data_IF_404702620704
#
_entry.id   IF_404702620704
#
_cell.length_a   1.000
_cell.length_b   1.000
_cell.length_c   1.000
_cell.angle_alpha   90.00
_cell.angle_beta   90.00
_cell.angle_gamma   90.00
#
_symmetry.space_group_name_H-M   'P 1'
#
loop_
_entity.id
_entity.type
_entity.pdbx_description
1 polymer ?
#
# COMPACT_ATOMS: atom_id res chain seq x y z
N UNK A 1 -1.26 20.26 8.06
CA UNK A 1 -0.01 21.07 8.18
C UNK A 1 1.42 20.33 8.57
N UNK A 2 2.19 19.80 7.13
CA UNK A 2 3.25 19.17 7.20
C UNK A 2 4.01 19.75 7.49
N UNK A 3 4.66 19.20 8.46
CA UNK A 3 6.14 19.87 9.46
C UNK A 3 7.52 20.09 8.98
N UNK A 4 8.01 20.59 8.11
CA UNK A 4 9.18 20.75 7.72
C UNK A 4 10.43 20.67 8.31
N UNK A 5 10.03 19.63 9.80
CA UNK A 5 11.27 19.52 10.69
C UNK A 5 12.67 18.26 9.74
N UNK A 6 13.72 18.14 10.22
CA UNK A 6 14.43 17.22 10.17
C UNK A 6 13.42 16.05 10.64
N UNK A 7 12.91 15.99 11.72
CA UNK A 7 12.33 14.48 12.32
C UNK A 7 11.33 14.20 11.21
N UNK A 8 10.37 14.90 10.43
CA UNK A 8 9.61 14.61 9.59
C UNK A 8 10.26 14.22 8.41
N UNK A 9 11.29 15.03 7.96
CA UNK A 9 12.44 14.19 6.79
C UNK A 9 12.41 13.52 6.75
N UNK A 10 13.26 12.68 8.32
CA UNK A 10 14.37 11.91 8.16
C UNK A 10 13.29 10.40 9.45
N UNK A 11 12.01 10.46 9.18
CA UNK A 11 11.28 9.48 9.91
C UNK A 11 10.85 8.39 8.50
N UNK A 12 10.85 7.41 9.54
CA UNK A 12 10.86 5.79 8.36
C UNK A 12 9.47 5.02 8.40
N UNK A 13 8.49 5.86 9.94
CA UNK A 13 7.31 5.11 9.70
C UNK A 13 5.89 6.12 10.41
N UNK A 14 5.21 6.71 9.92
CA UNK A 14 4.16 7.02 9.94
C UNK A 14 2.52 6.59 10.30
N UNK A 15 1.92 6.38 11.40
CA UNK A 15 0.92 5.89 11.37
C UNK A 15 0.11 7.17 11.57
N UNK A 16 -0.64 7.57 11.18
CA UNK A 16 -1.92 8.77 11.16
C UNK A 16 -3.41 8.98 10.70
N UNK A 17 -3.79 8.63 12.24
CA UNK A 17 -5.63 8.58 12.17
C UNK A 17 -6.30 9.88 12.49
N UNK A 18 -7.64 9.84 11.41
CA UNK A 18 -8.11 11.51 11.27
C UNK A 18 -8.87 11.42 10.22
N UNK A 19 -9.65 12.25 10.43
CA UNK A 19 -10.50 12.69 9.25
C UNK A 19 -10.11 13.51 7.82
N UNK A 20 -9.31 13.24 7.01
CA UNK A 20 -9.05 13.83 6.02
C UNK A 20 -10.11 14.18 5.19
N UNK A 21 -10.10 15.18 4.97
CA UNK A 21 -10.51 16.28 3.50
C UNK A 21 -10.28 15.75 2.23
N UNK A 22 -11.09 16.02 1.29
CA UNK A 22 -10.93 15.37 0.13
C UNK A 22 -9.80 16.50 -0.46
N UNK A 23 -8.53 16.41 -1.00
CA UNK A 23 -7.12 16.80 -1.06
C UNK A 23 -6.04 17.07 -0.17
N UNK A 24 -5.98 15.77 0.42
CA UNK A 24 -4.35 15.89 1.38
C UNK A 24 -3.29 15.73 -0.08
N UNK A 25 -2.46 16.85 0.26
CA UNK A 25 -1.17 16.82 -0.41
C UNK A 25 -0.27 15.47 0.41
N UNK A 26 -0.30 14.55 -0.81
CA UNK A 26 0.26 12.83 -0.44
C UNK A 26 1.64 13.01 -0.64
N UNK A 27 2.18 14.02 -0.91
CA UNK A 27 3.92 14.08 -1.33
C UNK A 27 4.46 13.94 -0.30
N UNK A 28 3.98 14.08 0.60
CA UNK A 28 4.47 14.98 2.13
C UNK A 28 4.43 13.27 2.75
N UNK A 29 3.80 12.04 2.38
CA UNK A 29 3.34 10.77 2.74
C UNK A 29 4.26 9.68 2.09
N UNK A 30 4.55 9.97 0.82
CA UNK A 30 5.73 9.50 0.21
C UNK A 30 6.86 8.28 0.09
N UNK A 31 7.70 9.01 1.26
CA UNK A 31 8.89 9.10 1.78
C UNK A 31 9.16 7.93 3.25
N UNK A 32 7.70 7.34 3.50
CA UNK A 32 7.69 6.41 4.79
C UNK A 32 8.22 5.11 4.22
N UNK A 33 9.47 4.71 4.66
CA UNK A 33 9.16 3.02 5.05
C UNK A 33 7.86 2.21 4.88
N UNK A 34 7.09 2.52 6.31
CA UNK A 34 6.00 1.80 7.03
C UNK A 34 4.89 3.17 6.69
N UNK A 35 3.87 3.30 6.16
CA UNK A 35 2.82 4.35 6.29
C UNK A 35 1.71 3.63 6.77
N UNK A 36 0.51 3.88 7.42
CA UNK A 36 -0.63 3.80 8.21
C UNK A 36 -1.76 4.92 8.03
N UNK A 37 -2.30 5.55 6.88
CA UNK A 37 -3.34 6.26 7.22
C UNK A 37 -4.31 5.88 6.76
N UNK A 38 -5.21 6.48 7.28
CA UNK A 38 -6.62 5.72 7.97
C UNK A 38 -7.69 6.95 7.86
N UNK A 39 -8.97 6.39 7.03
CA UNK A 39 -9.96 7.42 7.07
C UNK A 39 -9.63 8.90 6.09
N UNK A 40 -9.04 8.35 5.20
CA UNK A 40 -9.31 9.67 3.56
C UNK A 40 -10.60 9.31 3.56
N UNK A 41 -11.15 10.94 2.74
CA UNK A 41 -12.58 10.88 2.64
C UNK A 41 -12.60 9.99 1.34
N UNK A 42 -11.96 10.77 0.40
CA UNK A 42 -12.07 9.67 -0.77
C UNK A 42 -10.52 10.17 -1.29
N UNK A 43 -9.90 9.05 -2.10
CA UNK A 43 -8.50 9.24 -2.55
C UNK A 43 -9.02 8.72 -4.52
N UNK A 44 -8.27 9.53 -4.85
CA UNK A 44 -8.63 9.72 -6.98
C UNK A 44 -7.73 7.86 -7.12
N UNK A 45 -8.28 7.94 -8.10
CA UNK A 45 -7.37 6.39 -9.20
C UNK A 45 -5.52 7.01 -9.25
N UNK A 46 -5.54 8.11 -9.76
CA UNK A 46 -4.11 9.02 -10.24
C UNK A 46 -3.23 8.93 -9.01
N UNK A 47 -3.97 9.83 -7.55
CA UNK A 47 -3.26 9.53 -5.98
C UNK A 47 -3.22 7.96 -5.50
N UNK A 48 -4.18 7.37 -5.86
CA UNK A 48 -4.01 5.63 -5.28
C UNK A 48 -3.27 4.82 -6.08
N UNK A 49 -2.62 5.34 -7.47
CA UNK A 49 -1.58 4.85 -8.13
C UNK A 49 -0.42 5.32 -8.07
N UNK A 50 0.01 6.80 -7.59
CA UNK A 50 0.80 7.31 -6.96
C UNK A 50 1.71 6.82 -5.91
N UNK A 51 0.86 6.06 -4.87
CA UNK A 51 1.13 5.43 -3.72
C UNK A 51 1.73 4.29 -3.83
N UNK A 52 1.38 3.81 -5.22
CA UNK A 52 1.64 2.07 -5.46
C UNK A 52 3.07 2.07 -6.64
N UNK A 53 3.25 3.52 -7.21
CA UNK A 53 3.98 3.71 -8.38
C UNK A 53 5.37 3.97 -7.68
N UNK A 54 5.15 5.26 -6.77
CA UNK A 54 5.83 5.43 -5.86
C UNK A 54 6.64 5.05 -4.92
N UNK A 55 5.87 3.73 -4.16
CA UNK A 55 6.23 2.54 -3.29
C UNK A 55 7.48 1.93 -4.05
N UNK A 56 6.84 1.29 -5.38
CA UNK A 56 8.01 0.46 -6.17
C UNK A 56 9.16 1.02 -6.55
N UNK A 57 8.88 2.32 -6.96
CA UNK A 57 10.04 3.48 -7.70
C UNK A 57 11.60 3.62 -6.40
N UNK A 58 11.06 3.25 -5.22
CA UNK A 58 11.88 3.33 -4.00
C UNK A 58 12.85 2.24 -4.11
N UNK A 59 12.71 1.30 -4.62
CA UNK A 59 12.85 -0.22 -4.32
C UNK A 59 13.17 -0.32 -2.82
N UNK A 60 11.76 -0.47 -1.86
CA UNK A 60 11.84 -0.79 -0.73
C UNK A 60 12.33 -1.93 -0.31
N UNK A 61 12.37 -2.44 0.90
CA UNK A 61 13.53 -3.07 1.09
C UNK A 61 12.31 -4.21 1.99
N UNK A 62 12.57 -5.35 2.58
CA UNK A 62 11.88 -6.13 3.04
C UNK A 62 11.41 -5.32 4.34
N UNK A 63 9.88 -5.79 4.86
CA UNK A 63 9.29 -4.88 5.54
C UNK A 63 8.76 -3.86 5.73
N UNK A 64 9.06 -3.32 3.78
CA UNK A 64 8.09 -2.04 4.19
C UNK A 64 6.96 -2.20 3.42
N UNK A 65 5.97 -1.12 3.76
CA UNK A 65 4.89 -1.60 3.72
C UNK A 65 3.87 -0.36 3.98
N UNK A 66 2.96 0.32 2.86
CA UNK A 66 1.71 1.02 3.64
C UNK A 66 0.31 0.46 3.54
N UNK A 67 -0.38 0.95 4.32
CA UNK A 67 -1.83 0.65 4.60
C UNK A 67 -2.29 2.62 3.74
N UNK A 68 -3.43 2.38 3.10
CA UNK A 68 -4.17 3.80 2.98
C UNK A 68 -5.35 3.63 3.04
N UNK A 69 -6.06 3.50 3.55
CA UNK A 69 -7.66 3.71 3.82
C UNK A 69 -8.78 4.37 3.52
N UNK A 70 -10.09 4.35 3.03
CA UNK A 70 -10.41 5.80 2.28
C UNK A 70 -12.52 5.40 2.80
N UNK A 71 -13.33 6.02 3.50
CA UNK A 71 -14.13 6.56 4.03
C UNK A 71 -15.17 5.36 2.59
N UNK A 72 -14.78 6.30 1.59
CA UNK A 72 -15.67 5.81 0.22
C UNK A 72 -14.89 5.33 -0.39
N UNK A 73 -15.70 4.35 -1.07
CA UNK A 73 -15.30 2.93 -2.19
C UNK A 73 -14.40 3.75 -3.06
N UNK A 74 -13.17 3.16 -3.41
CA UNK A 74 -12.18 3.04 -4.46
C UNK A 74 -13.10 2.77 -5.38
N UNK A 75 -12.23 3.36 -7.07
CA UNK A 75 -12.75 3.18 -8.02
C UNK A 75 -11.60 2.30 -8.95
N UNK A 76 -11.73 0.98 -8.44
CA UNK A 76 -10.70 0.03 -8.79
C UNK A 76 -10.48 -0.10 -10.14
N UNK A 77 -11.33 -0.44 -10.92
CA UNK A 77 -10.65 -0.49 -12.68
C UNK A 77 -10.05 0.69 -12.95
N UNK A 78 -11.04 1.94 -12.88
CA UNK A 78 -9.95 3.08 -12.62
C UNK A 78 -7.99 3.25 -12.17
N UNK A 79 -8.06 2.34 -11.01
CA UNK A 79 -6.46 2.73 -10.44
C UNK A 79 -6.22 1.41 -11.35
N UNK A 80 -6.56 0.42 -11.84
CA UNK A 80 -5.98 -0.62 -12.64
C UNK A 80 -5.60 -0.02 -13.78
N UNK A 81 -6.49 0.47 -14.43
CA UNK A 81 -6.40 1.15 -15.60
C UNK A 81 -4.91 2.06 -15.77
N UNK A 82 -4.40 2.86 -14.90
CA UNK A 82 -3.67 3.57 -14.02
C UNK A 82 -1.79 2.89 -13.84
N UNK A 83 -1.78 1.42 -14.17
CA UNK A 83 -1.35 0.42 -14.30
C UNK A 83 0.31 0.19 -15.19
N UNK A 84 1.54 0.50 -14.60
CA UNK A 84 2.35 0.89 -15.72
C UNK A 84 2.39 -0.92 -15.93
N UNK A 85 2.03 -1.85 -15.58
CA UNK A 85 1.91 -3.06 -16.43
C UNK A 85 0.25 -3.58 -16.43
N UNK A 86 0.37 -4.85 -17.05
CA UNK A 86 -0.88 -5.54 -17.05
C UNK A 86 -1.54 -5.98 -15.98
N UNK A 87 -2.83 -5.63 -15.38
CA UNK A 87 -3.18 -5.96 -14.19
C UNK A 87 -3.75 -7.29 -14.33
N UNK A 88 -2.84 -8.47 -13.23
CA UNK A 88 -3.23 -9.60 -13.10
C UNK A 88 -3.41 -9.96 -11.64
N UNK A 89 -4.74 -10.50 -11.52
CA UNK A 89 -5.72 -10.75 -10.18
C UNK A 89 -4.51 -12.18 -9.75
N UNK A 90 -3.77 -12.19 -8.39
CA UNK A 90 -3.44 -13.06 -8.26
C UNK A 90 -3.09 -13.68 -6.60
N UNK A 91 -4.44 -13.86 -6.22
CA UNK A 91 -4.47 -13.94 -4.75
C UNK A 91 -3.64 -14.60 -3.77
N UNK A 92 -3.32 -14.46 -3.14
CA UNK A 92 -1.87 -14.79 -1.90
C UNK A 92 -2.51 -15.70 -0.65
N UNK A 93 -3.78 -15.44 -0.34
CA UNK A 93 -4.45 -15.91 0.61
C UNK A 93 -5.25 -17.73 0.05
N UNK A 94 -4.92 -18.50 1.18
CA UNK A 94 -5.23 -20.19 0.79
C UNK A 94 -7.13 -20.12 1.38
N UNK A 95 -7.93 -18.75 1.48
CA UNK A 95 -9.40 -18.95 1.39
C UNK A 95 -9.57 -17.96 0.14
N UNK A 96 -10.73 -18.04 0.07
CA UNK A 96 -11.66 -17.16 -0.59
C UNK A 96 -11.82 -15.91 -0.02
N UNK A 97 -11.13 -14.86 0.49
CA UNK A 97 -11.28 -13.88 1.21
C UNK A 97 -12.11 -12.88 0.15
N UNK A 98 -13.06 -12.11 0.15
CA UNK A 98 -13.90 -11.33 -0.53
C UNK A 98 -13.54 -10.22 -0.37
N UNK A 99 -12.41 -10.11 0.52
CA UNK A 99 -12.26 -8.43 1.15
C UNK A 99 -11.01 -7.96 0.30
N UNK A 100 -9.93 -8.53 -0.52
CA UNK A 100 -9.59 -7.80 -1.44
C UNK A 100 -9.91 -7.88 -2.66
N UNK A 101 -10.34 -7.28 -3.72
CA UNK A 101 -11.26 -7.06 -5.05
C UNK A 101 -9.89 -7.39 -5.89
N UNK A 102 -8.60 -7.24 -5.64
CA UNK A 102 -7.51 -7.34 -6.79
C UNK A 102 -6.17 -7.45 -5.64
N UNK A 103 -5.55 -8.44 -6.03
CA UNK A 103 -3.82 -8.58 -5.57
C UNK A 103 -3.20 -8.81 -6.99
N UNK A 104 -2.01 -8.01 -6.79
CA UNK A 104 -0.95 -7.62 -7.80
C UNK A 104 0.67 -8.01 -7.32
N UNK A 105 0.88 -9.11 -8.02
CA UNK A 105 2.24 -8.96 -7.78
C UNK A 105 3.24 -8.27 -8.41
N UNK A 106 4.37 -7.36 -7.83
CA UNK A 106 5.04 -6.91 -8.77
C UNK A 106 6.56 -7.08 -8.24
N UNK A 107 7.56 -7.64 -9.62
CA UNK A 107 8.70 -7.93 -9.29
C UNK A 107 9.32 -7.03 -8.59
N UNK A 108 10.60 -7.39 -8.03
CA UNK A 108 11.61 -6.47 -7.35
C UNK A 108 13.08 -6.70 -8.04
N UNK A 109 14.17 -5.57 -7.97
CA UNK A 109 15.38 -5.84 -7.84
C UNK A 109 16.10 -7.30 -7.37
N UNK A 110 15.67 -7.22 -6.08
CA UNK A 110 16.30 -8.44 -5.49
C UNK A 110 15.14 -9.76 -5.67
N UNK A 111 15.16 -10.56 -6.46
CA UNK A 111 14.46 -11.82 -6.78
C UNK A 111 14.07 -12.49 -5.78
N UNK A 112 14.52 -12.31 -4.32
CA UNK A 112 13.82 -13.63 -3.00
C UNK A 112 12.55 -12.17 -2.86
N UNK A 113 12.52 -11.10 -3.34
CA UNK A 113 11.38 -10.01 -2.72
C UNK A 113 10.56 -10.30 -3.53
N UNK A 114 9.07 -10.09 -3.30
CA UNK A 114 8.16 -9.33 -4.01
C UNK A 114 7.22 -8.36 -2.96
N UNK A 115 6.88 -7.11 -4.26
CA UNK A 115 5.64 -6.36 -3.49
C UNK A 115 4.35 -6.76 -3.69
N UNK A 116 3.63 -7.03 -3.00
CA UNK A 116 2.50 -7.76 -2.95
C UNK A 116 1.61 -6.52 -2.75
N UNK A 117 0.88 -6.04 -3.45
CA UNK A 117 -0.20 -5.25 -3.68
C UNK A 117 -1.63 -5.51 -3.40
N UNK A 118 -2.40 -5.63 -2.78
CA UNK A 118 -3.91 -5.31 -2.53
C UNK A 118 -4.49 -4.55 -2.39
N UNK A 119 -6.02 -4.60 -3.34
CA UNK A 119 -7.08 -3.00 -3.37
C UNK A 119 -8.30 -3.98 -2.76
N UNK A 120 -8.68 -3.23 -1.58
CA UNK A 120 -10.48 -3.65 -1.28
C UNK A 120 -11.14 -2.56 -2.25
N UNK A 121 -12.29 -2.47 -1.55
CA UNK A 121 -13.36 -1.54 -1.67
C UNK A 121 -13.11 0.05 -1.26
N UNK A 122 -11.95 -0.26 -0.08
CA UNK A 122 -11.68 1.10 0.95
C UNK A 122 -10.27 1.00 1.27
N UNK A 123 -9.78 0.54 0.05
CA UNK A 123 -8.58 0.42 0.46
C UNK A 123 -7.43 -0.51 -0.28
N UNK A 124 -6.30 0.56 -0.28
CA UNK A 124 -5.19 -0.06 -0.77
C UNK A 124 -3.97 -0.31 0.09
N UNK A 125 -2.82 -1.71 0.01
CA UNK A 125 -2.31 -2.25 0.79
C UNK A 125 -1.07 -2.38 -0.32
N UNK A 126 -0.08 -2.43 0.68
CA UNK A 126 1.37 -3.03 -0.41
C UNK A 126 2.30 -3.86 1.02
N UNK A 127 2.97 -3.96 0.80
CA UNK A 127 3.71 -5.32 1.49
C UNK A 127 4.96 -5.43 0.84
N UNK A 128 6.27 -5.18 1.16
CA UNK A 128 7.66 -6.26 0.55
C UNK A 128 7.92 -7.58 1.26
N UNK A 129 7.06 -8.64 0.68
CA UNK A 129 7.14 -10.14 1.05
C UNK A 129 8.33 -10.87 0.76
N UNK A 130 9.01 -11.77 1.46
CA UNK A 130 9.81 -13.11 0.54
C UNK A 130 8.78 -14.02 -0.12
N UNK A 131 9.07 -14.29 -1.06
CA UNK A 131 8.58 -15.08 -2.35
C UNK A 131 7.96 -16.05 -1.69
N UNK A 132 8.36 -17.43 -0.66
CA UNK A 132 8.19 -18.35 -0.19
C UNK A 132 7.18 -17.44 1.09
N UNK A 133 6.65 -16.76 1.74
CA UNK A 133 6.15 -16.27 2.49
C UNK A 133 5.02 -15.19 2.18
N UNK A 134 4.91 -15.05 1.14
CA UNK A 134 3.80 -13.73 0.76
C UNK A 134 2.65 -13.66 1.28
N UNK A 135 1.86 -14.28 1.66
CA UNK A 135 0.53 -13.84 2.63
C UNK A 135 1.08 -13.69 4.21
N UNK A 136 2.20 -14.41 4.99
CA UNK A 136 2.54 -14.10 6.40
C UNK A 136 3.02 -13.25 6.41
N UNK A 137 4.23 -12.84 5.67
CA UNK A 137 4.56 -11.57 5.70
C UNK A 137 4.09 -10.25 5.30
N UNK A 138 3.03 -10.67 4.31
CA UNK A 138 2.25 -8.93 4.06
C UNK A 138 0.90 -9.06 5.51
N UNK A 139 0.44 -10.34 6.05
CA UNK A 139 -0.17 -9.95 7.38
C UNK A 139 0.79 -9.18 9.12
N UNK A 140 1.60 -9.90 8.57
CA UNK A 140 2.70 -9.55 9.42
C UNK A 140 2.94 -8.24 9.52
N UNK A 141 3.02 -7.34 8.27
CA UNK A 141 3.99 -6.34 8.27
C UNK A 141 2.44 -5.00 8.33
N UNK A 142 1.47 -5.51 7.73
CA UNK A 142 0.28 -4.76 8.21
C UNK A 142 -0.57 -4.34 8.92
N UNK A 143 -0.35 -5.93 10.13
CA UNK A 143 -1.54 -6.03 10.98
C UNK A 143 -0.89 -6.87 11.66
N UNK A 144 0.77 -6.93 12.51
CA UNK A 144 1.07 -7.24 13.54
C UNK A 144 0.33 -8.59 13.70
N UNK A 145 -0.10 -9.68 12.96
CA UNK A 145 -1.21 -10.71 12.80
C UNK A 145 0.13 -11.94 12.69
N UNK A 146 0.86 -13.06 13.48
CA UNK A 146 1.28 -14.04 12.57
C UNK A 146 0.23 -15.01 12.35
N UNK A 147 0.36 -15.90 11.44
CA UNK A 147 -0.13 -16.61 10.95
C UNK A 147 0.12 -18.36 11.14
N UNK A 148 0.16 -19.35 12.29
CA UNK A 148 1.42 -20.20 11.91
C UNK A 148 1.00 -21.35 10.76
#
# INVERSE_FOLDING_TARGET
MVSKTEQWKNATELKAFGYYNYNIPIESLLHFDRLNVQHINRLSTEKAWKFIENFLRRNPALGSCFQVQTMFALDIDGILENFSVSPNNEPTEHEYSTYYKHTQLFELPNPNHICVVKISEHGIYAAVSRITHLEPDFRWYLFGVRIE
#
